data_IF_659427770058
#
_entry.id   IF_659427770058
#
_cell.length_a   1.000
_cell.length_b   1.000
_cell.length_c   1.000
_cell.angle_alpha   90.00
_cell.angle_beta   90.00
_cell.angle_gamma   90.00
#
_symmetry.space_group_name_H-M   'P 1'
#
loop_
_entity.id
_entity.type
_entity.pdbx_description
1 polymer ?
#
# COMPACT_ATOMS: atom_id res chain seq x y z
N UNK A 1 -36.54 -11.06 -55.46
CA UNK A 1 -37.56 -10.14 -54.90
C UNK A 1 -36.04 -10.77 -53.55
N UNK A 2 -34.70 -10.44 -53.47
CA UNK A 2 -34.42 -9.41 -52.63
C UNK A 2 -35.09 -9.37 -51.36
N UNK A 3 -34.01 -8.98 -50.57
CA UNK A 3 -34.16 -8.79 -48.67
C UNK A 3 -33.85 -10.53 -47.91
N UNK A 4 -33.44 -10.99 -48.15
CA UNK A 4 -32.59 -11.36 -46.11
C UNK A 4 -31.00 -11.97 -46.22
N UNK A 5 -30.16 -11.40 -46.80
CA UNK A 5 -28.98 -11.10 -47.15
C UNK A 5 -28.26 -9.99 -46.01
N UNK A 6 -28.35 -10.21 -44.29
CA UNK A 6 -27.25 -9.23 -43.41
C UNK A 6 -27.11 -10.20 -42.17
N UNK A 7 -27.81 -11.09 -41.66
CA UNK A 7 -27.23 -11.41 -40.41
C UNK A 7 -26.41 -12.69 -40.25
N UNK A 8 -25.74 -13.17 -41.36
CA UNK A 8 -24.48 -14.49 -40.95
C UNK A 8 -23.47 -13.93 -41.25
N UNK A 9 -22.96 -12.97 -41.53
CA UNK A 9 -21.41 -12.40 -41.87
C UNK A 9 -20.77 -11.94 -41.25
N UNK A 10 -20.29 -12.13 -39.75
CA UNK A 10 -19.90 -11.62 -38.84
C UNK A 10 -18.75 -12.24 -37.64
N UNK A 11 -19.18 -13.56 -37.87
CA UNK A 11 -18.99 -14.90 -37.19
C UNK A 11 -17.33 -15.72 -37.77
N UNK A 12 -17.51 -15.62 -38.73
CA UNK A 12 -16.39 -16.62 -39.62
C UNK A 12 -15.43 -16.03 -40.17
N UNK A 13 -14.70 -15.13 -39.61
CA UNK A 13 -13.45 -14.16 -40.02
C UNK A 13 -12.33 -14.49 -39.04
N UNK A 14 -11.97 -15.05 -38.68
CA UNK A 14 -11.24 -15.08 -37.05
C UNK A 14 -10.44 -16.17 -36.81
N UNK A 15 -11.25 -17.51 -37.90
CA UNK A 15 -9.84 -18.66 -37.66
C UNK A 15 -9.88 -19.23 -39.09
N UNK A 16 -8.58 -19.95 -39.76
CA UNK A 16 -7.99 -19.77 -40.72
C UNK A 16 -7.26 -18.45 -41.35
N UNK A 17 -6.24 -17.72 -40.82
CA UNK A 17 -5.26 -17.41 -41.30
C UNK A 17 -3.90 -17.64 -40.47
N UNK A 18 -3.45 -18.80 -40.64
CA UNK A 18 -1.94 -19.26 -39.93
C UNK A 18 -1.37 -20.83 -40.13
N UNK A 19 -2.03 -21.03 -41.37
CA UNK A 19 -1.01 -21.90 -41.47
C UNK A 19 -1.13 -22.19 -43.11
N UNK A 20 -0.06 -22.62 -43.87
CA UNK A 20 0.51 -22.93 -45.16
C UNK A 20 0.61 -21.62 -45.95
N UNK A 21 1.95 -21.15 -46.17
CA UNK A 21 3.09 -20.61 -46.89
C UNK A 21 4.10 -20.93 -47.12
N UNK A 22 5.14 -22.48 -47.46
CA UNK A 22 6.09 -22.45 -47.72
C UNK A 22 5.75 -22.44 -49.22
N UNK A 23 7.03 -22.26 -50.42
CA UNK A 23 8.24 -23.00 -50.49
C UNK A 23 9.06 -22.30 -50.78
N UNK A 24 10.70 -22.62 -50.29
CA UNK A 24 11.95 -22.56 -51.00
C UNK A 24 12.37 -21.33 -51.48
N UNK A 25 13.25 -21.09 -51.60
CA UNK A 25 14.84 -20.86 -52.18
C UNK A 25 15.66 -20.65 -51.70
N UNK A 26 16.76 -21.60 -51.90
CA UNK A 26 18.24 -21.77 -51.40
C UNK A 26 19.19 -20.78 -51.49
N UNK A 27 19.73 -20.42 -50.21
CA UNK A 27 21.21 -21.19 -50.25
C UNK A 27 22.06 -20.89 -49.21
N UNK A 28 23.05 -21.26 -48.48
CA UNK A 28 24.03 -21.21 -47.56
C UNK A 28 24.02 -21.01 -46.18
N UNK A 29 24.93 -21.81 -45.64
CA UNK A 29 25.53 -21.99 -44.01
C UNK A 29 25.16 -21.60 -43.06
N UNK A 30 25.54 -23.15 -42.30
CA UNK A 30 25.53 -24.28 -41.53
C UNK A 30 25.63 -23.02 -40.16
N UNK A 31 24.98 -22.16 -39.49
CA UNK A 31 25.03 -21.83 -37.69
C UNK A 31 24.46 -22.66 -37.12
N UNK A 32 24.92 -23.14 -36.44
CA UNK A 32 24.01 -23.89 -35.02
C UNK A 32 23.97 -22.73 -33.96
N UNK A 33 22.37 -22.27 -34.46
CA UNK A 33 21.51 -21.43 -33.13
C UNK A 33 21.08 -22.52 -32.25
N UNK A 34 21.68 -22.69 -31.10
CA UNK A 34 21.11 -23.19 -29.60
C UNK A 34 19.85 -21.92 -29.88
N UNK A 35 18.55 -22.81 -30.07
CA UNK A 35 17.52 -22.04 -29.69
C UNK A 35 17.36 -21.60 -27.73
N UNK A 36 17.67 -20.06 -27.58
CA UNK A 36 17.48 -20.01 -26.16
C UNK A 36 15.94 -20.18 -25.52
N UNK A 37 15.87 -21.76 -24.99
CA UNK A 37 14.51 -21.44 -23.59
C UNK A 37 14.49 -20.21 -23.84
N UNK A 38 13.24 -19.91 -24.34
CA UNK A 38 12.79 -18.29 -23.30
C UNK A 38 11.60 -18.82 -22.24
N UNK A 39 12.64 -19.51 -20.95
CA UNK A 39 11.44 -19.81 -20.06
C UNK A 39 10.79 -18.45 -19.92
N UNK A 40 10.03 -18.77 -19.59
CA UNK A 40 8.70 -17.58 -18.78
C UNK A 40 9.12 -17.58 -17.65
N UNK A 41 9.90 -16.97 -17.12
CA UNK A 41 10.27 -16.89 -15.76
C UNK A 41 8.90 -16.78 -14.80
N UNK A 42 8.93 -18.17 -13.81
CA UNK A 42 7.48 -18.09 -13.43
C UNK A 42 7.85 -16.75 -11.96
N UNK A 43 7.31 -16.27 -12.01
CA UNK A 43 7.45 -15.12 -10.78
C UNK A 43 7.40 -15.86 -9.22
N UNK A 44 8.91 -16.06 -8.94
CA UNK A 44 8.76 -16.51 -7.56
C UNK A 44 8.45 -15.43 -6.14
N UNK A 45 7.83 -16.18 -5.40
CA UNK A 45 7.79 -14.85 -4.17
C UNK A 45 7.79 -15.72 -3.31
N UNK A 46 8.33 -14.72 -2.35
CA UNK A 46 8.29 -15.25 -0.59
C UNK A 46 7.57 -14.56 0.17
N UNK A 47 6.95 -15.19 1.25
CA UNK A 47 6.21 -14.85 1.91
C UNK A 47 6.92 -14.41 3.53
N UNK A 48 7.28 -13.29 3.87
CA UNK A 48 7.52 -12.95 5.27
C UNK A 48 6.21 -13.62 6.75
N UNK A 49 7.20 -14.24 7.33
CA UNK A 49 6.59 -13.58 8.92
C UNK A 49 5.56 -12.34 8.80
N UNK A 50 4.75 -12.87 8.95
CA UNK A 50 3.28 -11.76 9.66
C UNK A 50 3.94 -10.74 10.83
N UNK A 51 4.28 -9.56 10.67
CA UNK A 51 4.59 -8.69 11.54
C UNK A 51 3.74 -8.21 12.47
N UNK A 52 3.65 -8.56 13.75
CA UNK A 52 2.60 -7.97 14.88
C UNK A 52 2.58 -6.66 15.44
N UNK A 53 1.66 -5.79 14.47
CA UNK A 53 1.80 -4.39 15.20
C UNK A 53 0.57 -4.14 16.12
N UNK A 54 -0.03 -5.26 16.31
CA UNK A 54 -1.69 -5.16 16.98
C UNK A 54 -1.27 -4.98 17.91
N UNK A 55 0.24 -5.17 18.85
CA UNK A 55 0.20 -5.29 20.62
C UNK A 55 -0.69 -6.60 21.25
N UNK A 56 -1.10 -7.35 20.72
CA UNK A 56 -2.26 -8.32 20.96
C UNK A 56 -1.71 -9.81 20.60
N UNK A 57 -1.75 -10.87 21.54
CA UNK A 57 -1.52 -11.86 21.21
C UNK A 57 -2.86 -12.45 20.28
N UNK A 58 -2.26 -12.79 19.23
CA UNK A 58 -2.84 -13.03 17.22
C UNK A 58 -2.29 -14.32 16.68
N UNK A 59 -2.93 -14.96 16.10
CA UNK A 59 -2.70 -15.86 14.92
C UNK A 59 -2.16 -15.83 13.77
N UNK A 60 -0.63 -15.00 13.52
CA UNK A 60 0.20 -14.58 12.85
C UNK A 60 0.49 -15.97 11.74
N UNK A 61 0.75 -16.91 12.29
CA UNK A 61 1.27 -18.32 11.88
C UNK A 61 0.02 -18.60 11.12
N UNK A 62 -1.06 -18.80 11.57
CA UNK A 62 -2.10 -18.90 10.40
C UNK A 62 -2.49 -18.46 9.47
N UNK A 63 -2.10 -17.00 9.70
CA UNK A 63 -2.28 -15.71 8.63
C UNK A 63 -1.38 -16.06 7.47
N UNK A 64 -0.40 -16.22 7.83
CA UNK A 64 0.51 -16.36 7.00
C UNK A 64 0.23 -17.20 5.43
N UNK A 65 -0.19 -19.13 7.06
CA UNK A 65 -0.62 -19.87 5.93
C UNK A 65 -1.78 -19.94 5.35
N UNK A 66 -2.67 -18.82 5.16
CA UNK A 66 -3.66 -18.46 4.86
C UNK A 66 -3.06 -17.44 3.57
N UNK A 67 -2.03 -16.87 3.49
CA UNK A 67 -1.40 -16.45 2.20
C UNK A 67 -0.90 -17.10 1.36
N UNK A 68 -0.24 -17.47 1.81
CA UNK A 68 1.14 -19.22 1.02
C UNK A 68 -0.21 -19.63 0.28
N UNK A 69 -1.45 -20.61 0.89
CA UNK A 69 -2.18 -21.74 0.07
C UNK A 69 -3.11 -20.43 -0.71
N UNK A 70 -3.32 -19.47 -0.65
CA UNK A 70 -4.12 -18.75 -1.28
C UNK A 70 -2.96 -18.37 -2.81
N UNK A 71 -2.10 -18.08 -2.32
CA UNK A 71 -1.30 -17.74 -3.26
C UNK A 71 -1.19 -19.06 -4.57
N UNK A 72 -0.61 -19.79 -3.67
CA UNK A 72 -0.66 -21.09 -4.35
C UNK A 72 -1.72 -21.96 -5.36
N UNK A 73 -3.11 -21.15 -4.54
CA UNK A 73 -4.71 -21.68 -5.33
C UNK A 73 -4.39 -20.82 -6.46
N UNK A 74 -3.57 -19.70 -6.91
CA UNK A 74 -3.96 -18.76 -8.09
C UNK A 74 -2.87 -19.19 -8.73
N UNK A 75 -1.93 -19.71 -8.78
CA UNK A 75 -0.65 -20.11 -9.86
C UNK A 75 0.30 -19.64 -9.34
N UNK A 76 0.67 -19.18 -8.61
CA UNK A 76 1.86 -18.17 -8.30
C UNK A 76 2.97 -19.24 -7.48
N UNK A 77 4.24 -18.80 -8.07
CA UNK A 77 5.04 -19.80 -7.16
C UNK A 77 5.50 -19.05 -6.03
N UNK A 78 5.15 -19.91 -4.67
CA UNK A 78 5.69 -19.65 -3.14
C UNK A 78 7.12 -20.18 -3.14
N UNK A 79 7.74 -19.44 -2.55
CA UNK A 79 8.86 -20.20 -1.85
C UNK A 79 8.73 -21.30 -0.66
N UNK A 80 9.13 -22.56 -0.68
CA UNK A 80 8.95 -23.32 0.29
C UNK A 80 9.65 -22.52 1.74
N UNK A 81 9.20 -23.24 2.80
CA UNK A 81 9.52 -22.93 3.86
C UNK A 81 10.82 -23.36 4.43
N UNK A 82 11.20 -24.32 3.83
CA UNK A 82 12.93 -25.24 4.33
C UNK A 82 13.51 -24.27 3.83
N UNK A 83 13.14 -23.50 2.62
CA UNK A 83 14.25 -23.07 1.67
C UNK A 83 13.85 -21.54 2.22
N UNK A 84 13.07 -21.13 2.86
CA UNK A 84 12.89 -19.65 3.08
C UNK A 84 13.68 -19.51 4.69
N UNK A 85 13.70 -21.00 5.33
CA UNK A 85 14.57 -20.30 7.31
C UNK A 85 15.62 -20.80 6.81
N UNK A 86 16.22 -21.36 5.73
CA UNK A 86 17.27 -21.67 5.34
C UNK A 86 17.96 -20.20 4.97
N UNK A 87 17.34 -19.58 4.33
CA UNK A 87 17.48 -17.94 3.91
C UNK A 87 17.81 -16.86 4.81
N UNK A 88 16.86 -17.11 6.12
CA UNK A 88 16.89 -16.11 7.09
C UNK A 88 17.88 -16.50 7.83
N UNK A 89 18.20 -17.80 7.90
CA UNK A 89 19.20 -18.30 9.13
C UNK A 89 20.88 -17.55 8.37
N UNK A 90 20.65 -17.88 7.09
CA UNK A 90 22.30 -17.17 6.23
C UNK A 90 22.73 -16.13 6.25
N UNK A 91 21.48 -15.44 6.64
CA UNK A 91 21.35 -13.80 6.10
C UNK A 91 21.16 -12.97 7.31
N UNK A 92 20.40 -13.90 8.39
CA UNK A 92 20.47 -13.38 10.16
C UNK A 92 19.19 -12.58 10.02
N UNK A 93 18.20 -12.47 8.77
CA UNK A 93 17.59 -11.58 8.97
C UNK A 93 16.64 -11.65 10.07
N UNK A 94 16.36 -10.21 11.23
CA UNK A 94 15.36 -11.05 11.91
C UNK A 94 14.63 -10.02 11.91
N UNK A 95 14.56 -8.46 11.01
CA UNK A 95 13.13 -7.91 10.95
C UNK A 95 12.46 -8.21 9.67
N UNK A 96 10.85 -8.57 9.88
CA UNK A 96 10.35 -8.77 8.74
C UNK A 96 9.34 -7.96 8.35
N UNK A 97 8.99 -6.67 9.03
CA UNK A 97 8.53 -5.10 8.88
C UNK A 97 9.03 -4.68 6.90
N UNK A 98 10.34 -5.36 6.78
CA UNK A 98 10.55 -4.60 5.33
C UNK A 98 11.47 -5.35 4.75
N UNK A 99 11.95 -4.95 3.71
CA UNK A 99 13.09 -5.68 2.84
C UNK A 99 14.12 -4.65 2.45
N UNK A 100 15.73 -4.77 2.98
CA UNK A 100 16.73 -4.17 2.61
C UNK A 100 17.34 -3.95 0.98
N UNK A 101 18.01 -2.66 0.54
CA UNK A 101 18.51 -3.52 -0.48
C UNK A 101 19.45 -4.54 -0.71
N UNK A 102 19.96 -4.68 0.48
CA UNK A 102 20.99 -6.22 0.40
C UNK A 102 20.71 -7.20 0.26
N UNK A 103 19.10 -7.22 1.25
CA UNK A 103 18.66 -8.62 1.11
C UNK A 103 17.41 -8.91 0.07
N UNK A 104 17.07 -7.50 -0.70
CA UNK A 104 16.25 -7.44 -1.85
C UNK A 104 17.51 -8.40 -2.90
N UNK A 105 18.99 -8.02 -3.20
CA UNK A 105 19.67 -8.09 -4.21
C UNK A 105 19.88 -10.02 -3.58
N UNK A 106 20.06 -10.44 -2.41
CA UNK A 106 20.79 -11.46 -1.88
C UNK A 106 19.36 -12.43 -2.10
N UNK A 107 17.53 -12.06 -2.18
CA UNK A 107 16.83 -13.16 -2.90
C UNK A 107 16.48 -13.21 -4.08
N UNK A 108 17.02 -12.22 -4.96
CA UNK A 108 17.65 -12.74 -6.84
C UNK A 108 18.35 -13.53 -7.01
N UNK A 109 19.74 -13.47 -6.06
CA UNK A 109 20.59 -14.08 -6.94
C UNK A 109 20.98 -15.29 -6.19
N UNK A 110 20.56 -15.54 -5.15
CA UNK A 110 20.80 -16.75 -4.40
C UNK A 110 19.52 -17.89 -4.50
N UNK A 111 18.43 -17.27 -4.69
CA UNK A 111 17.26 -18.19 -4.72
C UNK A 111 16.01 -17.74 -5.39
N UNK A 112 16.53 -17.11 -6.68
CA UNK A 112 15.82 -16.15 -7.74
C UNK A 112 14.22 -16.22 -6.88
N UNK A 113 14.09 -15.53 -6.54
CA UNK A 113 12.84 -14.97 -5.56
C UNK A 113 12.93 -13.40 -6.46
N UNK A 114 11.35 -13.14 -7.08
CA UNK A 114 11.30 -11.75 -7.87
C UNK A 114 10.65 -10.64 -6.96
N UNK A 115 9.92 -11.39 -6.04
CA UNK A 115 9.40 -10.36 -5.39
C UNK A 115 8.97 -10.81 -3.79
N UNK A 116 8.82 -10.27 -2.64
CA UNK A 116 8.86 -10.67 -1.11
C UNK A 116 7.45 -10.05 -0.70
N UNK A 117 6.45 -11.19 -0.25
CA UNK A 117 4.85 -10.38 0.24
C UNK A 117 5.76 -10.15 1.98
N UNK A 118 5.13 -9.13 2.30
CA UNK A 118 5.25 -8.44 3.56
C UNK A 118 3.55 -8.29 4.31
N UNK A 119 3.44 -8.43 4.89
CA UNK A 119 1.70 -8.42 6.05
C UNK A 119 2.40 -8.08 7.06
N UNK A 120 1.46 -6.50 7.48
CA UNK A 120 1.56 -6.34 9.12
C UNK A 120 0.11 -6.54 9.61
N UNK A 121 0.23 -6.87 10.66
CA UNK A 121 -1.53 -7.03 11.28
C UNK A 121 -1.43 -5.86 12.63
N UNK A 122 -2.22 -4.83 11.86
CA UNK A 122 -2.52 -3.31 12.84
C UNK A 122 -2.95 -3.57 13.98
N UNK A 123 -4.13 -4.29 13.67
CA UNK A 123 -5.63 -4.60 14.83
C UNK A 123 -5.52 -6.14 14.94
N UNK A 124 -5.70 -6.72 16.32
CA UNK A 124 -6.52 -7.89 16.31
C UNK A 124 -7.38 -7.98 17.97
N UNK A 125 -8.49 -7.89 17.40
CA UNK A 125 -9.51 -8.51 18.71
C UNK A 125 -10.38 -9.35 18.26
N UNK A 126 -10.44 -10.36 18.97
CA UNK A 126 -11.70 -11.61 19.58
C UNK A 126 -12.52 -11.56 19.75
N UNK A 127 -12.50 -10.29 20.41
CA UNK A 127 -14.04 -9.41 21.64
C UNK A 127 -14.95 -9.78 20.69
N UNK A 128 -15.84 -9.75 21.44
CA UNK A 128 -17.55 -9.48 19.72
C UNK A 128 -17.54 -7.52 19.99
N UNK A 129 -17.82 -7.51 19.01
CA UNK A 129 -17.94 -7.75 17.78
C UNK A 129 -16.43 -7.71 17.09
N UNK A 130 -15.58 -9.03 16.97
CA UNK A 130 -14.25 -9.04 16.27
C UNK A 130 -14.10 -7.31 15.49
N UNK A 131 -12.35 -7.42 15.56
CA UNK A 131 -11.95 -6.37 15.18
C UNK A 131 -10.50 -7.05 14.39
N UNK A 132 -10.25 -6.51 13.05
CA UNK A 132 -9.18 -7.00 12.17
C UNK A 132 -8.57 -5.92 11.10
N UNK A 133 -7.13 -5.31 11.47
CA UNK A 133 -6.74 -4.90 10.10
C UNK A 133 -5.34 -5.51 10.18
N UNK A 134 -5.50 -5.84 8.79
CA UNK A 134 -4.00 -5.94 7.70
C UNK A 134 -3.36 -4.99 6.91
N UNK A 135 -2.20 -4.76 6.46
CA UNK A 135 -1.82 -4.28 5.15
C UNK A 135 -0.64 -5.18 4.77
N UNK A 136 -0.53 -5.22 3.76
CA UNK A 136 0.51 -5.85 2.82
C UNK A 136 0.91 -5.34 1.21
N UNK A 137 1.96 -5.70 1.28
CA UNK A 137 2.88 -4.85 0.06
C UNK A 137 3.82 -6.00 -0.59
N UNK A 138 3.78 -6.40 -1.80
CA UNK A 138 4.82 -6.63 -2.49
C UNK A 138 5.51 -5.72 -3.17
N UNK A 139 6.90 -6.37 -2.79
CA UNK A 139 8.30 -5.68 -2.81
C UNK A 139 9.10 -6.04 -3.94
N UNK A 140 9.31 -5.77 -5.03
CA UNK A 140 10.45 -6.06 -5.54
C UNK A 140 11.98 -7.00 -5.50
N UNK A 141 12.18 -7.59 -6.13
CA UNK A 141 13.89 -8.15 -5.16
C UNK A 141 14.93 -7.81 -6.48
N UNK A 142 15.95 -7.51 -6.21
CA UNK A 142 17.33 -6.99 -6.67
C UNK A 142 18.03 -5.75 -6.49
N UNK A 143 18.20 -5.22 -7.60
CA UNK A 143 19.57 -3.92 -7.00
C UNK A 143 18.69 -2.66 -6.86
N UNK A 144 17.38 -2.81 -7.46
CA UNK A 144 16.61 -1.64 -6.85
C UNK A 144 15.19 -1.77 -6.50
N UNK A 145 15.04 -2.29 -4.92
CA UNK A 145 14.01 -2.76 -4.49
C UNK A 145 12.95 -1.70 -4.24
N UNK A 146 11.66 -2.22 -4.80
CA UNK A 146 10.43 -1.29 -5.30
C UNK A 146 8.77 -2.03 -4.64
N UNK A 147 8.37 -0.92 -4.07
CA UNK A 147 6.41 -1.53 -4.15
C UNK A 147 5.97 -1.36 -5.01
N UNK A 148 5.56 -2.71 -5.76
CA UNK A 148 4.57 -3.19 -6.63
C UNK A 148 3.28 -2.79 -6.62
N UNK A 149 2.71 -3.61 -5.51
CA UNK A 149 1.27 -3.50 -4.66
C UNK A 149 1.65 -3.31 -2.97
N UNK A 150 0.76 -2.55 -2.78
CA UNK A 150 0.27 -2.50 -1.35
C UNK A 150 -0.78 -2.05 -1.60
N UNK A 151 -1.61 -2.35 -0.56
CA UNK A 151 -3.35 -2.12 0.18
C UNK A 151 -3.73 -2.73 1.29
N UNK A 152 -4.26 -2.38 2.11
CA UNK A 152 -5.17 -2.48 3.80
C UNK A 152 -6.33 -2.20 3.59
N UNK A 153 -6.57 -3.16 4.31
CA UNK A 153 -8.01 -3.85 4.95
C UNK A 153 -8.28 -3.49 6.21
N UNK A 154 -9.42 -2.63 7.18
CA UNK A 154 -9.35 -2.24 8.41
C UNK A 154 -11.00 -2.96 8.39
N UNK A 155 -11.40 -4.14 9.40
CA UNK A 155 -13.22 -4.78 9.59
C UNK A 155 -13.21 -4.62 11.05
N UNK A 156 -14.68 -3.84 11.35
CA UNK A 156 -15.21 -4.84 12.84
C UNK A 156 -16.56 -5.54 12.13
N UNK A 157 -16.61 -6.48 13.20
CA UNK A 157 -17.79 -7.19 12.89
C UNK A 157 -19.14 -6.82 12.76
N UNK A 158 -19.28 -5.80 13.40
CA UNK A 158 -20.34 -4.39 13.01
C UNK A 158 -20.67 -3.60 11.91
N UNK A 159 -19.48 -3.81 11.45
CA UNK A 159 -19.43 -2.51 9.71
C UNK A 159 -20.15 -2.21 9.08
N UNK A 160 -21.07 -3.99 9.17
CA UNK A 160 -22.62 -4.10 8.02
C UNK A 160 -23.34 -4.58 9.15
N UNK A 161 -23.82 -4.23 9.99
CA UNK A 161 -24.79 -3.97 11.19
C UNK A 161 -26.33 -3.46 10.34
N UNK A 162 -27.25 -4.21 10.07
CA UNK A 162 -28.04 -3.91 9.30
C UNK A 162 -29.82 -3.49 9.94
N UNK A 163 -30.62 -3.24 9.56
CA UNK A 163 -31.64 -3.72 10.68
C UNK A 163 -32.01 -4.92 11.27
N UNK A 164 -31.94 -4.36 12.65
CA UNK A 164 -32.09 -5.94 13.51
C UNK A 164 -30.95 -6.88 13.59
N UNK A 165 -29.45 -5.99 13.59
CA UNK A 165 -28.25 -6.97 13.58
C UNK A 165 -28.21 -8.14 12.56
N UNK A 166 -28.79 -7.96 11.46
CA UNK A 166 -28.63 -9.06 10.61
C UNK A 166 -27.20 -9.32 9.79
N UNK A 167 -26.25 -8.25 9.72
CA UNK A 167 -25.41 -8.30 9.37
C UNK A 167 -23.87 -8.13 10.26
N UNK A 168 -24.01 -8.28 11.38
CA UNK A 168 -23.06 -9.20 12.62
C UNK A 168 -22.37 -10.38 12.55
N UNK A 169 -21.21 -9.98 12.37
CA UNK A 169 -20.04 -11.33 12.08
C UNK A 169 -19.50 -10.90 13.60
N UNK A 170 -19.38 -12.35 14.24
CA UNK A 170 -19.34 -12.49 15.64
C UNK A 170 -18.28 -13.44 15.65
N UNK A 171 -18.42 -14.33 14.64
CA UNK A 171 -16.80 -14.88 14.30
C UNK A 171 -15.40 -14.33 13.19
N UNK A 172 -14.39 -14.27 14.74
CA UNK A 172 -13.23 -13.78 14.44
C UNK A 172 -12.35 -14.46 12.98
N UNK A 173 -13.12 -15.79 12.84
CA UNK A 173 -12.14 -16.09 12.05
C UNK A 173 -13.10 -16.23 10.48
N UNK A 174 -14.34 -15.97 10.52
CA UNK A 174 -15.45 -15.09 9.31
C UNK A 174 -14.84 -13.67 9.52
N UNK A 175 -14.94 -13.46 9.69
CA UNK A 175 -14.16 -11.77 9.86
C UNK A 175 -12.77 -11.73 8.86
N UNK A 176 -11.71 -12.54 9.47
CA UNK A 176 -10.48 -12.57 8.71
C UNK A 176 -10.29 -13.18 7.49
N UNK A 177 -11.52 -14.19 7.17
CA UNK A 177 -11.47 -14.62 5.70
C UNK A 177 -11.93 -13.91 5.21
N UNK A 178 -13.16 -12.56 5.20
CA UNK A 178 -13.40 -11.50 4.68
C UNK A 178 -12.47 -10.56 4.27
N UNK A 179 -11.61 -10.38 5.35
CA UNK A 179 -10.35 -9.57 5.11
C UNK A 179 -9.00 -10.05 4.30
N UNK A 180 -9.42 -11.19 3.93
CA UNK A 180 -8.16 -12.14 3.42
C UNK A 180 -8.52 -11.71 1.49
N UNK A 181 -10.05 -12.39 1.79
CA UNK A 181 -10.79 -11.99 0.14
C UNK A 181 -10.73 -10.79 0.05
N UNK A 182 -10.65 -9.75 0.39
CA UNK A 182 -10.51 -7.63 -0.13
C UNK A 182 -9.18 -7.80 0.19
N UNK A 183 -8.46 -8.57 0.67
CA UNK A 183 -7.08 -7.97 0.39
C UNK A 183 -6.02 -8.72 -1.09
N UNK A 184 -6.71 -10.00 -1.45
CA UNK A 184 -6.44 -11.17 -2.41
C UNK A 184 -7.17 -10.57 -3.77
N UNK A 185 -8.48 -9.68 -3.93
CA UNK A 185 -9.25 -9.66 -4.80
C UNK A 185 -8.38 -8.20 -5.55
N UNK A 186 -7.75 -7.32 -4.23
CA UNK A 186 -7.21 -6.14 -4.67
C UNK A 186 -5.91 -6.29 -5.49
N UNK A 187 -5.21 -7.67 -5.06
CA UNK A 187 -4.07 -7.76 -5.72
C UNK A 187 -4.21 -8.28 -6.73
N UNK A 188 -5.18 -9.74 -6.97
CA UNK A 188 -5.62 -9.84 -8.42
C UNK A 188 -6.07 -8.75 -9.21
N UNK A 189 -6.75 -8.00 -8.75
CA UNK A 189 -6.96 -6.54 -9.55
C UNK A 189 -5.81 -6.33 -10.30
N UNK A 190 -4.22 -5.97 -9.47
CA UNK A 190 -2.98 -5.65 -9.89
C UNK A 190 -2.54 -6.71 -11.06
N UNK A 191 -2.85 -7.84 -10.39
CA UNK A 191 -1.64 -8.59 -11.50
C UNK A 191 -2.35 -8.79 -12.67
N UNK A 192 -3.26 -8.65 -12.81
CA UNK A 192 -4.49 -9.02 -13.85
C UNK A 192 -4.46 -7.55 -14.98
N UNK A 193 -3.53 -6.97 -14.18
CA UNK A 193 -3.52 -5.18 -14.65
C UNK A 193 -4.96 -4.72 -15.82
N UNK A 194 -6.12 -4.83 -14.70
CA UNK A 194 -7.52 -4.54 -14.71
C UNK A 194 -7.75 -3.06 -14.35
N UNK A 195 -6.34 -2.52 -13.78
CA UNK A 195 -6.58 -1.47 -13.45
C UNK A 195 -6.60 0.00 -14.15
N UNK A 196 -8.51 0.35 -14.68
CA UNK A 196 -8.06 1.90 -14.67
C UNK A 196 -7.90 2.35 -13.35
N UNK A 197 -6.66 3.27 -13.49
CA UNK A 197 -6.32 4.38 -12.29
C UNK A 197 -8.12 5.13 -11.99
N UNK A 198 -7.62 5.25 -10.61
CA UNK A 198 -8.98 5.55 -10.23
C UNK A 198 -10.57 5.13 -8.91
N UNK A 199 -10.48 4.14 -9.48
CA UNK A 199 -11.56 3.33 -8.39
C UNK A 199 -11.29 3.08 -6.82
N UNK A 200 -10.47 3.86 -6.71
CA UNK A 200 -9.82 3.28 -5.14
C UNK A 200 -11.60 4.52 -4.38
N UNK A 201 -11.86 4.23 -3.39
CA UNK A 201 -12.62 4.61 -2.95
C UNK A 201 -12.83 6.01 -2.13
N UNK A 202 -13.50 7.23 -2.41
CA UNK A 202 -13.15 8.46 -2.66
C UNK A 202 -13.01 8.91 -1.28
N UNK A 203 -12.26 8.76 -0.59
CA UNK A 203 -12.14 9.35 1.15
C UNK A 203 -12.89 10.55 1.26
N UNK A 204 -13.50 9.98 2.44
CA UNK A 204 -14.52 11.22 2.94
C UNK A 204 -14.20 12.41 3.21
N UNK A 205 -14.87 13.35 3.00
CA UNK A 205 -14.82 15.00 3.22
C UNK A 205 -14.48 15.31 4.83
N UNK A 206 -15.38 14.08 5.49
CA UNK A 206 -15.10 14.73 7.20
C UNK A 206 -13.46 14.56 7.76
N UNK A 207 -12.89 13.69 6.81
CA UNK A 207 -11.45 13.43 7.12
C UNK A 207 -9.89 14.17 6.73
N UNK A 208 -10.86 15.56 6.27
CA UNK A 208 -9.40 17.01 5.73
C UNK A 208 -8.79 17.16 7.17
N UNK A 209 -7.86 17.48 6.72
CA UNK A 209 -6.98 17.95 7.74
C UNK A 209 -7.26 19.09 8.20
N UNK A 210 -7.09 19.65 9.63
CA UNK A 210 -7.69 20.30 10.72
C UNK A 210 -7.06 21.84 10.21
N UNK A 211 -5.54 21.41 9.94
CA UNK A 211 -4.53 22.58 9.47
C UNK A 211 -3.83 22.32 8.77
N UNK A 212 -3.38 22.66 8.00
CA UNK A 212 -2.59 22.31 6.61
C UNK A 212 -1.84 23.56 5.77
N UNK A 213 -0.90 23.43 5.51
CA UNK A 213 0.01 24.34 4.86
C UNK A 213 0.84 23.31 3.38
N UNK A 214 1.21 24.67 2.76
CA UNK A 214 1.89 24.12 1.24
C UNK A 214 2.86 25.26 0.67
N UNK A 215 4.16 24.98 0.22
CA UNK A 215 4.78 25.89 -0.02
C UNK A 215 4.27 26.35 -1.42
N UNK A 216 4.50 27.93 -2.00
CA UNK A 216 4.48 28.13 -2.85
C UNK A 216 4.98 27.58 -3.66
N UNK A 217 6.84 27.36 -3.46
CA UNK A 217 7.51 26.67 -4.38
C UNK A 217 7.59 25.51 -4.73
N UNK A 218 6.49 24.40 -4.56
CA UNK A 218 6.27 22.94 -4.42
C UNK A 218 5.42 22.97 -5.78
N UNK A 219 6.04 22.24 -6.77
CA UNK A 219 5.20 21.88 -7.91
C UNK A 219 4.62 19.96 -7.91
N UNK A 220 3.44 21.00 -7.73
CA UNK A 220 2.03 19.64 -7.45
C UNK A 220 2.71 18.79 -8.93
N UNK A 221 3.36 18.94 -9.86
CA UNK A 221 2.92 18.38 -11.34
C UNK A 221 4.33 17.55 -11.11
N UNK A 222 5.55 17.93 -10.78
CA UNK A 222 6.89 16.48 -10.47
C UNK A 222 6.55 15.88 -10.35
N UNK A 223 7.19 14.36 -10.33
CA UNK A 223 7.41 13.62 -9.95
C UNK A 223 8.68 13.43 -8.85
N UNK A 224 8.00 13.05 -7.70
CA UNK A 224 8.86 12.48 -6.76
C UNK A 224 9.53 11.52 -5.81
N UNK A 225 10.72 11.55 -5.88
CA UNK A 225 10.89 10.15 -4.87
C UNK A 225 11.02 10.21 -3.45
N UNK A 226 10.12 9.64 -2.59
CA UNK A 226 9.58 10.09 -1.45
C UNK A 226 9.75 9.00 -0.44
N UNK A 227 11.36 9.14 0.32
CA UNK A 227 11.33 8.63 1.77
C UNK A 227 10.32 8.67 3.01
N UNK A 228 9.55 7.73 3.45
CA UNK A 228 8.91 7.84 4.96
C UNK A 228 9.87 7.41 5.86
N UNK A 229 10.37 8.25 6.80
CA UNK A 229 10.27 8.28 8.43
C UNK A 229 9.60 7.52 9.26
N UNK A 230 10.18 6.86 10.60
CA UNK A 230 9.45 6.42 12.03
C UNK A 230 9.02 7.75 11.97
N UNK A 231 7.66 7.63 12.11
CA UNK A 231 6.37 8.61 13.10
C UNK A 231 7.09 8.64 14.18
N UNK A 232 7.52 9.57 15.26
CA UNK A 232 7.53 9.95 16.48
C UNK A 232 6.44 9.37 17.44
N UNK A 233 6.09 8.61 18.59
CA UNK A 233 4.62 8.37 19.03
C UNK A 233 4.57 8.36 20.17
N UNK A 234 3.62 9.50 20.71
CA UNK A 234 3.23 9.90 21.43
C UNK A 234 2.33 9.09 22.19
N UNK A 235 1.19 8.18 21.53
CA UNK A 235 0.29 7.86 21.96
C UNK A 235 0.88 6.60 22.48
N UNK A 236 -0.59 6.70 23.32
CA UNK A 236 -0.54 5.00 24.12
C UNK A 236 -0.31 3.53 23.35
N UNK A 237 -0.57 3.60 21.99
CA UNK A 237 -0.49 2.49 21.21
C UNK A 237 1.14 2.18 20.83
N UNK A 238 1.49 1.42 21.06
CA UNK A 238 3.15 1.28 21.29
C UNK A 238 3.58 0.65 19.52
N UNK A 239 2.90 0.85 18.54
CA UNK A 239 3.27 0.44 17.17
C UNK A 239 2.59 1.81 16.02
N UNK A 240 2.07 2.78 16.82
CA UNK A 240 1.31 3.66 16.10
C UNK A 240 2.51 4.59 15.16
N UNK A 241 3.31 4.89 14.92
CA UNK A 241 4.30 5.51 14.54
C UNK A 241 4.45 4.69 13.23
N UNK A 242 5.11 3.31 13.51
CA UNK A 242 5.03 2.26 12.25
C UNK A 242 3.61 2.01 11.55
N UNK A 243 2.55 1.93 12.11
CA UNK A 243 1.02 1.90 11.36
C UNK A 243 1.07 3.06 10.48
N UNK A 244 1.01 4.11 10.77
CA UNK A 244 1.45 5.43 10.12
C UNK A 244 2.12 5.30 8.71
N UNK A 245 3.18 4.80 8.89
CA UNK A 245 4.16 5.24 7.94
C UNK A 245 3.52 3.80 6.93
N UNK A 246 2.98 2.93 7.19
CA UNK A 246 2.66 1.96 6.25
C UNK A 246 1.09 2.67 5.46
N UNK A 247 0.47 3.20 6.10
CA UNK A 247 -1.12 3.94 5.59
C UNK A 247 -0.36 5.24 4.54
N UNK A 248 0.55 6.00 5.05
CA UNK A 248 1.09 7.06 4.00
C UNK A 248 1.55 6.19 3.07
N UNK A 249 2.38 5.31 3.15
CA UNK A 249 3.50 4.30 1.85
C UNK A 249 1.96 4.12 1.36
N UNK A 250 1.18 3.26 1.29
CA UNK A 250 0.00 2.84 0.61
C UNK A 250 -0.92 3.75 -0.10
N UNK A 251 -1.06 5.35 0.80
CA UNK A 251 -1.88 6.22 0.04
C UNK A 251 -1.18 6.71 -1.12
N UNK A 252 0.15 7.43 -0.32
CA UNK A 252 0.89 7.91 -1.63
C UNK A 252 1.26 6.90 -2.83
N UNK A 253 1.53 5.92 -2.71
CA UNK A 253 2.08 4.86 -4.12
C UNK A 253 0.58 5.08 -4.88
N UNK A 254 -0.12 5.31 -4.29
CA UNK A 254 -1.69 5.34 -5.60
C UNK A 254 -1.59 6.27 -6.13
N UNK A 255 -1.02 7.58 -6.13
CA UNK A 255 -0.62 8.68 -7.24
C UNK A 255 0.79 8.35 -7.85
N UNK A 256 0.56 8.22 -9.54
CA UNK A 256 2.03 8.22 -10.15
C UNK A 256 2.74 9.08 -9.97
N UNK A 257 3.12 10.31 -9.27
CA UNK A 257 3.75 11.19 -9.30
C UNK A 257 4.45 10.91 -7.92
N UNK A 258 3.92 10.12 -6.84
CA UNK A 258 4.83 9.75 -5.69
C UNK A 258 5.72 8.53 -6.39
N UNK A 259 7.29 8.06 -6.16
CA UNK A 259 7.67 6.85 -5.79
C UNK A 259 8.12 6.67 -4.86
N UNK A 260 7.68 5.81 -4.12
CA UNK A 260 7.50 5.72 -2.45
C UNK A 260 8.74 4.45 -1.98
N UNK A 261 9.43 4.81 -1.51
CA UNK A 261 10.94 4.38 -1.31
C UNK A 261 10.33 3.23 -0.35
N UNK A 262 11.18 1.73 -0.06
CA UNK A 262 10.51 0.72 0.15
C UNK A 262 11.02 0.75 1.92
N UNK A 263 10.56 0.86 3.05
CA UNK A 263 10.28 0.86 4.17
C UNK A 263 11.73 0.29 5.01
N UNK A 264 12.01 -0.83 4.31
CA UNK A 264 13.66 -1.66 4.83
C UNK A 264 14.28 -0.95 4.65
N UNK A 265 14.80 -0.32 3.20
CA UNK A 265 15.84 0.18 2.50
C UNK A 265 16.04 1.85 3.65
N UNK A 266 14.68 2.41 4.15
CA UNK A 266 14.50 3.29 4.77
C UNK A 266 15.10 3.50 6.11
N UNK A 267 14.55 2.26 6.57
CA UNK A 267 14.88 2.02 7.99
C UNK A 267 17.05 1.31 8.11
N UNK A 268 17.30 1.02 7.13
CA UNK A 268 18.37 0.49 6.73
C UNK A 268 19.51 1.79 7.09
N UNK A 269 18.81 3.05 6.17
CA UNK A 269 19.76 3.70 6.29
C UNK A 269 19.53 4.40 7.44
N UNK A 270 18.50 4.90 8.31
CA UNK A 270 18.44 5.28 9.34
C UNK A 270 19.75 4.21 10.46
N UNK A 271 19.40 3.76 10.25
CA UNK A 271 20.43 2.22 11.22
C UNK A 271 21.87 2.40 10.74
N UNK A 272 22.53 2.88 9.33
CA UNK A 272 23.32 3.16 9.02
C UNK A 272 24.14 4.39 9.25
N UNK A 273 23.18 5.20 9.37
CA UNK A 273 23.88 6.58 10.13
C UNK A 273 23.57 6.94 11.51
N UNK A 274 23.05 6.02 11.88
CA UNK A 274 23.03 5.84 13.80
C UNK A 274 21.79 6.83 14.09
N UNK A 275 20.53 7.39 13.28
CA UNK A 275 20.12 8.05 13.77
C UNK A 275 19.32 7.47 15.16
N UNK A 276 19.15 8.56 16.09
CA UNK A 276 17.97 8.55 17.10
C UNK A 276 16.84 9.30 16.84
N UNK A 277 15.97 9.01 16.53
CA UNK A 277 14.49 10.00 16.87
C UNK A 277 14.05 10.48 18.17
N UNK A 278 14.50 11.54 18.64
CA UNK A 278 14.50 12.32 19.93
C UNK A 278 13.02 12.86 19.59
N UNK A 279 12.52 13.71 18.98
CA UNK A 279 11.56 14.40 18.81
C UNK A 279 11.49 14.26 17.04
N UNK A 280 11.12 13.35 16.73
CA UNK A 280 11.67 13.35 14.75
C UNK A 280 12.84 13.74 14.82
N UNK A 281 12.22 13.97 13.01
CA UNK A 281 13.11 13.91 12.01
C UNK A 281 13.99 15.60 12.30
N UNK A 282 15.33 15.78 12.19
CA UNK A 282 15.51 17.27 12.33
C UNK A 282 16.16 17.49 10.83
N UNK A 283 16.24 18.51 10.17
CA UNK A 283 16.62 18.70 8.81
C UNK A 283 17.68 18.79 8.56
N UNK A 284 18.87 18.40 9.56
CA UNK A 284 20.24 17.62 9.08
C UNK A 284 19.97 16.32 8.67
N UNK A 285 19.58 15.61 9.69
CA UNK A 285 19.24 14.46 9.06
C UNK A 285 18.36 14.06 8.19
N UNK A 286 17.06 14.73 7.82
CA UNK A 286 16.55 14.76 6.57
C UNK A 286 17.18 14.90 5.34
N UNK A 287 18.00 16.23 5.44
CA UNK A 287 18.99 15.84 4.26
C UNK A 287 20.23 14.99 3.87
N UNK A 288 20.60 14.31 5.04
CA UNK A 288 21.42 12.82 5.59
C UNK A 288 20.91 11.72 4.75
N UNK A 289 19.94 11.41 4.89
CA UNK A 289 18.84 10.27 4.64
C UNK A 289 18.67 10.42 3.09
N UNK A 290 17.56 11.58 2.80
CA UNK A 290 17.87 11.57 1.46
C UNK A 290 18.38 11.71 0.53
N UNK A 291 19.76 12.41 0.74
CA UNK A 291 21.38 12.08 0.17
C UNK A 291 21.45 10.36 0.17
N UNK A 292 21.33 10.14 1.19
CA UNK A 292 21.61 8.39 1.17
C UNK A 292 20.87 7.53 0.52
N UNK A 293 19.58 7.81 0.46
CA UNK A 293 18.50 7.08 -0.57
C UNK A 293 18.17 7.67 -1.86
N UNK A 294 19.06 9.04 -2.16
CA UNK A 294 18.30 9.37 -3.62
C UNK A 294 17.43 9.83 -3.60
N UNK A 295 16.49 10.33 -2.10
CA UNK A 295 15.21 11.13 -2.29
C UNK A 295 15.23 11.99 -2.92
N UNK A 296 13.84 12.60 -3.34
CA UNK A 296 13.58 14.03 -3.55
C UNK A 296 12.74 14.35 -2.19
N UNK A 297 12.42 13.92 -1.30
CA UNK A 297 11.54 14.42 -0.38
C UNK A 297 11.53 13.18 0.77
N UNK A 298 11.39 14.19 2.16
CA UNK A 298 11.35 12.83 3.27
C UNK A 298 10.08 13.27 4.15
N UNK A 299 9.33 12.00 4.33
CA UNK A 299 7.60 12.19 4.87
C UNK A 299 8.39 12.18 5.95
N UNK A 300 7.76 12.99 7.44
CA UNK A 300 8.05 12.61 8.81
C UNK A 300 6.78 13.10 9.53
N UNK A 301 6.49 12.86 10.48
CA UNK A 301 5.87 13.35 11.95
C UNK A 301 6.02 12.77 12.80
N UNK A 302 4.93 12.72 13.49
CA UNK A 302 4.48 12.87 14.67
C UNK A 302 2.69 11.89 15.25
N UNK A 303 2.37 10.99 15.88
CA UNK A 303 1.60 10.72 16.59
C UNK A 303 1.27 10.53 17.83
N UNK A 304 0.28 11.74 18.19
CA UNK A 304 -0.49 12.11 19.36
C UNK A 304 -1.70 11.26 19.98
N UNK A 305 -2.67 10.49 18.96
CA UNK A 305 -3.38 9.54 19.35
C UNK A 305 -3.78 8.77 18.69
N UNK A 306 -3.92 7.52 18.84
CA UNK A 306 -3.98 6.12 18.17
C UNK A 306 -4.90 5.42 19.28
N UNK A 307 -6.04 5.26 19.36
CA UNK A 307 -7.06 4.33 19.97
C UNK A 307 -8.05 3.43 19.15
N UNK A 308 -7.69 2.14 18.97
CA UNK A 308 -8.65 0.91 18.87
C UNK A 308 -9.02 1.01 19.89
N UNK A 309 -10.98 0.46 20.22
CA UNK A 309 -12.01 0.10 21.36
C UNK A 309 -11.88 -1.25 20.87
N UNK A 310 -12.00 -2.44 22.20
CA UNK A 310 -12.49 -3.53 22.21
C UNK A 310 -13.88 -3.65 22.65
N UNK A 311 -14.63 -4.61 22.01
CA UNK A 311 -15.72 -4.87 22.23
C UNK A 311 -16.77 -3.30 21.43
N UNK A 312 -17.92 -3.76 22.21
CA UNK A 312 -19.32 -3.14 22.04
C UNK A 312 -19.17 -2.05 21.66
N UNK A 313 -18.83 -0.82 22.81
CA UNK A 313 -18.43 0.25 23.01
C UNK A 313 -17.48 0.64 23.07
N UNK A 314 -17.18 2.25 23.11
CA UNK A 314 -16.28 2.87 22.74
C UNK A 314 -15.94 3.30 20.70
N UNK A 315 -14.70 4.57 20.33
CA UNK A 315 -14.92 5.66 19.54
C UNK A 315 -13.59 5.20 19.19
N UNK A 316 -12.95 4.91 18.00
CA UNK A 316 -11.41 5.11 17.34
C UNK A 316 -10.83 6.36 17.16
N UNK A 317 -9.90 6.73 17.53
CA UNK A 317 -9.14 8.18 17.52
C UNK A 317 -8.17 8.23 17.25
N UNK A 318 -7.94 8.95 16.43
CA UNK A 318 -6.79 9.18 15.46
C UNK A 318 -6.00 10.56 15.70
N UNK A 319 -5.38 11.09 16.24
CA UNK A 319 -4.09 12.65 16.00
C UNK A 319 -3.00 12.04 15.68
N UNK A 320 -2.69 12.56 14.76
CA UNK A 320 -0.75 12.92 14.10
C UNK A 320 -0.65 14.38 13.33
N UNK A 321 0.30 14.57 13.37
CA UNK A 321 0.66 15.54 12.46
C UNK A 321 2.20 14.41 11.39
N UNK A 322 1.90 15.68 10.39
CA UNK A 322 2.62 15.24 9.07
C UNK A 322 3.45 16.64 8.39
N UNK A 323 4.49 16.11 8.04
CA UNK A 323 5.18 17.17 7.28
C UNK A 323 5.92 16.74 6.27
N UNK A 324 6.54 17.23 5.12
CA UNK A 324 7.34 17.25 3.92
C UNK A 324 8.37 17.88 3.38
N UNK A 325 9.68 17.50 3.80
CA UNK A 325 10.69 18.30 3.62
C UNK A 325 11.53 18.07 2.42
N UNK A 326 11.41 19.02 1.42
CA UNK A 326 12.29 18.48 0.48
C UNK A 326 13.94 19.17 0.44
N UNK A 327 14.78 17.93 -0.15
CA UNK A 327 16.25 18.14 -0.12
C UNK A 327 16.67 19.32 -0.81
N UNK A 328 16.34 19.71 -2.21
CA UNK A 328 16.99 20.62 -2.98
C UNK A 328 16.26 22.02 -2.33
N UNK A 329 15.06 22.49 -2.02
CA UNK A 329 15.59 23.43 -1.09
C UNK A 329 15.51 23.30 0.45
N UNK A 330 15.65 22.68 1.18
CA UNK A 330 15.92 22.24 2.26
C UNK A 330 14.32 22.59 3.74
N UNK A 331 13.52 22.44 2.85
CA UNK A 331 12.33 23.49 3.16
C UNK A 331 11.49 22.19 4.08
N UNK A 332 10.81 22.84 4.58
CA UNK A 332 9.49 22.07 4.93
C UNK A 332 8.30 22.45 3.68
N UNK A 333 8.18 21.47 2.65
CA UNK A 333 7.30 21.77 1.53
C UNK A 333 5.84 22.06 1.63
N UNK A 334 5.35 21.10 2.51
CA UNK A 334 3.92 20.42 3.22
C UNK A 334 3.62 20.34 4.49
N UNK A 335 2.83 20.41 5.08
CA UNK A 335 2.72 19.84 6.41
C UNK A 335 1.20 20.00 6.94
N UNK A 336 0.74 19.03 7.93
CA UNK A 336 -0.27 19.45 8.22
C UNK A 336 -0.83 18.32 9.57
N UNK A 337 -1.90 19.15 10.60
CA UNK A 337 -2.29 18.70 11.69
C UNK A 337 -3.62 17.89 11.85
N UNK A 338 -3.93 16.38 11.62
CA UNK A 338 -4.86 15.86 11.53
C UNK A 338 -5.55 15.54 12.86
N UNK A 339 -6.96 15.15 13.11
CA UNK A 339 -7.35 14.48 14.08
C UNK A 339 -8.98 13.60 13.19
N UNK A 340 -9.08 13.04 14.01
CA UNK A 340 -10.65 11.96 13.85
C UNK A 340 -11.14 11.00 14.48
N UNK A 341 -12.42 10.96 15.01
CA UNK A 341 -13.20 10.59 15.98
C UNK A 341 -14.15 9.29 15.30
N UNK A 342 -14.22 7.81 15.20
CA UNK A 342 -14.93 7.07 14.29
C UNK A 342 -16.62 7.53 14.39
N UNK A 343 -17.12 8.54 15.45
CA UNK A 343 -18.27 8.37 15.60
C UNK A 343 -18.54 10.00 14.80
N UNK A 344 -17.63 11.14 14.06
CA UNK A 344 -17.99 12.19 13.63
C UNK A 344 -18.75 12.35 12.47
N UNK A 345 -19.68 12.28 12.40
CA UNK A 345 -20.65 12.54 10.95
C UNK A 345 -21.26 11.52 10.72
N UNK A 346 -21.53 10.96 11.87
CA UNK A 346 -22.52 9.62 11.90
C UNK A 346 -23.91 10.17 12.22
N UNK A 347 -24.77 9.65 11.29
CA UNK A 347 -26.05 9.75 10.93
C UNK A 347 -27.15 8.82 11.53
N UNK A 348 -28.31 8.79 11.66
CA UNK A 348 -29.16 7.87 11.74
C UNK A 348 -28.80 6.51 11.45
N UNK A 349 -29.27 5.48 12.80
CA UNK A 349 -28.62 4.36 12.25
C UNK A 349 -27.02 3.72 11.64
N UNK A 350 -26.12 4.59 12.62
CA UNK A 350 -24.83 4.86 12.70
C UNK A 350 -24.31 4.77 11.06
N UNK A 351 -24.98 5.43 10.24
CA UNK A 351 -24.54 5.26 9.10
C UNK A 351 -23.90 6.80 8.97
N UNK A 352 -22.59 6.43 8.26
CA UNK A 352 -20.99 6.71 8.49
C UNK A 352 -20.12 6.87 9.54
N UNK A 353 -20.38 6.01 10.91
CA UNK A 353 -19.53 5.57 11.66
C UNK A 353 -18.02 4.86 11.16
N UNK A 354 -16.76 5.05 11.48
CA UNK A 354 -15.78 4.06 11.38
C UNK A 354 -15.65 3.43 12.64
N UNK A 355 -15.30 1.84 12.75
CA UNK A 355 -15.32 1.01 13.64
C UNK A 355 -13.48 0.74 13.70
N UNK A 356 -12.92 1.43 13.00
CA UNK A 356 -11.00 0.71 13.32
C UNK A 356 -10.36 2.16 13.09
N UNK A 357 -9.44 2.49 13.77
CA UNK A 357 -8.58 3.45 13.76
C UNK A 357 -7.73 3.55 11.91
N UNK A 358 -7.06 1.98 11.54
CA UNK A 358 -6.79 1.99 10.49
C UNK A 358 -7.34 2.75 9.31
N UNK A 359 -9.22 2.39 9.74
CA UNK A 359 -9.85 2.88 8.38
C UNK A 359 -10.05 4.39 8.18
N UNK A 360 -9.50 4.87 9.49
CA UNK A 360 -9.66 6.64 9.59
C UNK A 360 -8.15 7.22 8.87
N UNK A 361 -7.39 6.25 9.50
CA UNK A 361 -5.63 6.84 8.65
C UNK A 361 -5.64 6.86 7.77
N UNK A 362 -6.22 5.43 6.83
CA UNK A 362 -6.14 5.55 5.42
C UNK A 362 -6.89 6.63 5.01
N UNK A 363 -8.08 6.86 5.61
CA UNK A 363 -8.86 7.84 4.80
C UNK A 363 -8.36 9.52 4.41
N UNK A 364 -7.71 9.57 6.04
CA UNK A 364 -6.85 10.58 6.26
C UNK A 364 -5.89 10.76 5.80
N UNK A 365 -5.25 9.85 5.41
CA UNK A 365 -3.68 9.86 4.31
C UNK A 365 -3.99 9.97 2.99
N UNK A 366 -4.99 9.74 2.53
CA UNK A 366 -5.46 9.55 1.11
C UNK A 366 -6.17 10.96 0.82
N UNK A 367 -6.57 11.54 1.80
CA UNK A 367 -7.07 12.97 1.76
C UNK A 367 -5.71 13.98 1.77
N UNK A 368 -4.87 13.95 2.65
CA UNK A 368 -3.66 14.55 2.50
C UNK A 368 -2.72 14.36 1.03
N UNK A 369 -2.43 13.15 0.96
CA UNK A 369 -2.06 12.82 -0.72
C UNK A 369 -2.79 13.76 -1.62
N UNK A 370 -3.74 13.51 -1.93
CA UNK A 370 -4.74 14.83 -2.38
C UNK A 370 -4.39 15.93 -2.33
N UNK A 371 -4.41 16.51 -1.43
CA UNK A 371 -3.98 17.52 -0.96
C UNK A 371 -3.03 18.70 -1.25
N UNK A 372 -1.69 17.25 -0.99
CA UNK A 372 0.16 17.65 -1.72
C UNK A 372 -0.27 18.07 -2.96
N UNK A 373 -1.22 16.97 -4.01
CA UNK A 373 -1.04 17.32 -5.83
C UNK A 373 -2.17 18.33 -6.13
N UNK A 374 -3.18 19.00 -4.81
CA UNK A 374 -3.75 20.14 -5.61
C UNK A 374 -3.18 21.49 -5.66
N UNK A 375 -3.77 22.23 -6.93
CA UNK A 375 -3.17 23.48 -7.18
C UNK A 375 -4.20 23.73 -6.79
N UNK A 376 -4.18 25.05 -5.64
CA UNK A 376 -4.82 25.75 -4.95
C UNK A 376 -5.51 26.95 -6.17
N UNK A 377 -4.28 27.37 -6.73
CA UNK A 377 -4.38 28.07 -8.20
C UNK A 377 -6.14 27.63 -8.91
N UNK A 378 -6.72 26.80 -9.09
CA UNK A 378 -7.75 26.27 -9.95
C UNK A 378 -8.96 26.83 -9.08
N UNK A 379 -8.80 26.98 -7.46
CA UNK A 379 -9.87 27.19 -6.86
C UNK A 379 -10.01 28.68 -6.39
N UNK A 380 -9.36 29.55 -6.90
CA UNK A 380 -9.81 30.81 -6.65
C UNK A 380 -10.78 31.28 -8.37
N UNK A 381 -10.11 31.01 -9.11
CA UNK A 381 -10.89 31.20 -10.33
C UNK A 381 -12.23 31.03 -11.00
N UNK A 382 -12.50 30.03 -9.82
CA UNK A 382 -14.24 30.35 -10.10
C UNK A 382 -15.10 30.84 -9.24
N UNK A 383 -14.62 31.45 -8.55
CA UNK A 383 -15.27 32.68 -7.69
C UNK A 383 -14.98 34.13 -7.78
N UNK A 384 -14.75 34.29 -9.03
CA UNK A 384 -14.44 36.03 -9.36
C UNK A 384 -14.79 36.63 -10.74
N UNK A 385 -16.29 36.54 -11.14
CA UNK A 385 -17.03 37.45 -12.05
C UNK A 385 -18.53 37.65 -11.73
N UNK A 386 -18.70 38.30 -10.71
CA UNK A 386 -20.28 39.08 -10.36
C UNK A 386 -20.26 39.82 -9.34
N UNK A 387 -20.12 41.14 -9.92
CA UNK A 387 -20.57 42.21 -8.65
C UNK A 387 -20.00 43.40 -9.51
N UNK A 388 -20.60 44.00 -11.02
CA UNK A 388 -20.06 45.15 -11.26
C UNK A 388 -21.19 45.99 -10.62
N UNK A 389 -20.81 46.96 -10.29
CA UNK A 389 -21.84 47.94 -9.09
C UNK A 389 -22.45 48.98 -10.42
N UNK A 390 -24.02 48.95 -9.47
CA UNK A 390 -24.91 50.33 -10.35
C UNK A 390 -24.95 51.39 -9.26
#
# INVERSE_FOLDING_TARGET
MILFTHFLNKTAALLILGLLLFPSLADAEEIKKENPAVHEERIRIAVFPVENLSGTVAPVKEIRQAFIGKLGSVGVDVLDEETFEKFMAKYRIRYTGGVSTEIAKAFKQDIHVSGVLITSLELYSDVIPPKISLISRLVSTGESPSILWMDGVGLAGDDSRGLLDLGLIEDPNALLDKAMKIMFDSMNRYLSKKNKEGEGYRAKRKFRPQISYRSPSFDPNRKYTVAIAPFFNYSLRKYAGDILVLHFAKELKRFDRFDVIEMGAVRQAFLEMRIILDQGVSLVNADSITGLLNADLILAGDVTDYEDYQGVWGTPKVSFSAQLIERKSREVVWSSDSYNEGDEGVFFFDLGRVNTASVMVSQMAQRIGRMILQDDRKVQGARGSSGEVK
#
